data_IF_639655378424
#
_entry.id   IF_639655378424
#
_cell.length_a   1.000
_cell.length_b   1.000
_cell.length_c   1.000
_cell.angle_alpha   90.00
_cell.angle_beta   90.00
_cell.angle_gamma   90.00
#
_symmetry.space_group_name_H-M   'P 1'
#
loop_
_entity.id
_entity.type
_entity.pdbx_description
1 polymer ?
#
# COMPACT_ATOMS: atom_id res chain seq x y z
N UNK A 1 -15.44 -23.21 -3.96
CA UNK A 1 -16.29 -22.43 -2.41
C UNK A 1 -14.94 -22.61 -1.49
N UNK A 2 -14.45 -21.34 -1.90
CA UNK A 2 -13.66 -20.88 -0.48
C UNK A 2 -14.58 -20.47 0.92
N UNK A 3 -14.13 -20.94 1.75
CA UNK A 3 -14.50 -20.84 2.86
C UNK A 3 -14.79 -19.33 3.91
N UNK A 4 -16.17 -18.37 3.81
CA UNK A 4 -16.34 -17.03 4.22
C UNK A 4 -15.61 -16.61 5.30
N UNK A 5 -15.19 -17.76 6.30
CA UNK A 5 -14.36 -17.43 7.57
C UNK A 5 -12.97 -17.06 6.93
N UNK A 6 -12.38 -17.74 5.77
CA UNK A 6 -10.98 -17.73 5.59
C UNK A 6 -10.70 -16.74 5.15
N UNK A 7 -11.49 -15.85 4.41
CA UNK A 7 -12.08 -14.65 3.33
C UNK A 7 -11.69 -13.26 4.57
N UNK A 8 -12.06 -12.86 6.07
CA UNK A 8 -12.29 -12.56 6.59
C UNK A 8 -11.31 -12.16 7.65
N UNK A 9 -10.56 -13.17 7.73
CA UNK A 9 -9.07 -12.97 8.54
C UNK A 9 -8.11 -12.68 7.80
N UNK A 10 -7.86 -13.17 6.67
CA UNK A 10 -6.94 -12.47 5.38
C UNK A 10 -7.10 -10.76 5.08
N UNK A 11 -8.32 -10.24 4.97
CA UNK A 11 -8.68 -9.18 5.09
C UNK A 11 -8.06 -8.40 6.69
N UNK A 12 -8.30 -8.83 7.39
CA UNK A 12 -7.87 -8.46 8.51
C UNK A 12 -6.33 -8.32 8.40
N UNK A 13 -5.34 -8.91 8.36
CA UNK A 13 -4.42 -9.19 8.55
C UNK A 13 -3.53 -8.17 7.27
N UNK A 14 -4.59 -8.14 5.88
CA UNK A 14 -3.89 -6.82 5.04
C UNK A 14 -4.14 -5.46 5.73
N UNK A 15 -4.95 -5.14 6.51
CA UNK A 15 -5.56 -3.94 7.11
C UNK A 15 -4.32 -3.61 8.19
N UNK A 16 -3.70 -4.69 9.15
CA UNK A 16 -3.42 -4.37 10.04
C UNK A 16 -1.92 -4.28 9.50
N UNK A 17 -1.00 -4.96 8.33
CA UNK A 17 -0.49 -4.48 7.49
C UNK A 17 -0.14 -2.96 6.82
N UNK A 18 -1.12 -2.87 6.18
CA UNK A 18 -1.43 -1.33 6.03
C UNK A 18 -1.56 -0.21 6.94
N UNK A 19 -2.43 -0.48 8.55
CA UNK A 19 -2.28 0.15 9.18
C UNK A 19 -0.44 0.61 9.54
N UNK A 20 0.17 -0.41 10.15
CA UNK A 20 1.54 -0.36 10.19
C UNK A 20 2.56 0.50 9.31
N UNK A 21 2.07 0.28 7.93
CA UNK A 21 2.79 1.18 7.21
C UNK A 21 2.37 2.52 6.60
N UNK A 22 0.70 2.98 7.10
CA UNK A 22 0.43 4.39 7.53
C UNK A 22 1.06 5.03 8.77
N UNK A 23 1.12 4.39 9.53
CA UNK A 23 1.72 4.48 11.11
C UNK A 23 3.23 5.21 10.66
N UNK A 24 4.15 4.11 9.98
CA UNK A 24 5.30 4.48 9.95
C UNK A 24 5.54 5.99 9.09
N UNK A 25 4.29 6.00 8.07
CA UNK A 25 4.67 7.10 7.02
C UNK A 25 4.03 8.08 7.48
N UNK A 26 3.53 8.06 8.53
CA UNK A 26 3.38 9.32 9.64
C UNK A 26 4.08 9.99 10.42
N UNK A 27 5.16 8.49 11.04
CA UNK A 27 6.13 9.31 11.67
C UNK A 27 7.11 10.01 10.07
N UNK A 28 7.16 9.78 9.28
CA UNK A 28 8.36 10.01 8.25
C UNK A 28 7.86 11.66 7.62
N UNK A 29 6.79 11.33 7.48
CA UNK A 29 6.22 12.45 6.61
C UNK A 29 5.85 13.99 7.95
N UNK A 30 5.89 13.24 9.40
CA UNK A 30 5.57 14.35 10.35
C UNK A 30 7.25 15.16 10.70
N UNK A 31 7.88 14.70 10.37
CA UNK A 31 9.35 15.07 10.27
C UNK A 31 9.90 15.96 8.46
N UNK A 32 8.57 15.78 7.89
CA UNK A 32 9.15 17.13 6.74
C UNK A 32 7.68 17.97 6.17
N UNK A 33 6.87 17.72 6.87
CA UNK A 33 5.70 19.12 7.06
C UNK A 33 5.48 19.82 7.91
N UNK A 34 5.54 21.06 7.82
CA UNK A 34 5.05 22.07 9.30
C UNK A 34 3.45 21.73 9.77
N UNK A 35 3.56 22.03 11.47
CA UNK A 35 2.72 21.13 11.81
C UNK A 35 1.51 21.87 11.17
N UNK A 36 0.78 23.02 10.94
CA UNK A 36 -0.20 23.67 10.20
C UNK A 36 -0.72 22.64 8.76
N UNK A 37 -0.08 21.70 8.49
CA UNK A 37 -0.55 20.36 7.07
C UNK A 37 -0.87 19.27 7.55
N UNK A 38 -0.16 19.10 9.06
CA UNK A 38 0.19 17.88 9.40
C UNK A 38 -1.18 17.38 9.52
N UNK A 39 -2.80 18.31 10.03
CA UNK A 39 -3.98 17.90 10.41
C UNK A 39 -4.02 17.49 8.98
N UNK A 40 -4.70 17.66 7.45
CA UNK A 40 -4.35 17.38 6.56
C UNK A 40 -4.17 16.27 6.67
N UNK A 41 -2.85 15.91 6.43
CA UNK A 41 -1.82 14.29 6.38
C UNK A 41 -2.72 13.44 6.91
N UNK A 42 -2.63 13.84 8.41
CA UNK A 42 -3.39 12.81 8.93
C UNK A 42 -4.93 12.42 8.74
N UNK A 43 -6.01 13.00 8.07
CA UNK A 43 -6.67 13.30 7.27
C UNK A 43 -7.15 12.01 6.19
N UNK A 44 -5.87 12.22 5.81
CA UNK A 44 -5.45 11.78 4.80
C UNK A 44 -5.12 10.02 4.31
N UNK A 45 -4.16 10.20 5.39
CA UNK A 45 -4.31 9.04 6.02
C UNK A 45 -5.20 7.90 6.28
N UNK A 46 -6.08 8.54 7.39
CA UNK A 46 -7.60 7.77 7.05
C UNK A 46 -8.25 7.42 6.57
N UNK A 47 -8.28 8.57 5.49
CA UNK A 47 -9.11 8.49 4.51
C UNK A 47 -8.51 6.97 3.35
N UNK A 48 -7.04 7.05 3.12
CA UNK A 48 -6.59 6.13 2.48
C UNK A 48 -6.93 4.43 3.13
N UNK A 49 -6.77 4.72 4.43
CA UNK A 49 -7.24 3.09 5.11
C UNK A 49 -9.03 2.86 4.70
N UNK A 50 -9.48 3.48 4.93
CA UNK A 50 -11.14 3.43 4.92
C UNK A 50 -11.44 2.79 3.23
N UNK A 51 -10.71 3.54 2.62
CA UNK A 51 -10.57 3.40 1.23
C UNK A 51 -9.99 2.03 0.33
N UNK A 52 -8.62 1.53 0.96
CA UNK A 52 -8.35 0.80 0.52
C UNK A 52 -8.84 -0.59 1.64
N UNK A 53 -9.95 -0.17 2.12
CA UNK A 53 -10.46 -1.53 3.11
C UNK A 53 -11.70 -1.62 1.97
N UNK A 54 -12.40 -0.89 1.72
CA UNK A 54 -13.76 -0.88 0.43
C UNK A 54 -12.56 -1.45 -0.92
N UNK A 55 -11.71 -0.75 -1.37
CA UNK A 55 -11.35 -1.39 -2.40
C UNK A 55 -10.68 -3.32 -2.08
N UNK A 56 -10.09 -3.76 -0.85
CA UNK A 56 -9.70 -4.65 -0.43
C UNK A 56 -11.15 -5.71 -0.22
N UNK A 57 -12.28 -5.49 0.26
CA UNK A 57 -13.73 -5.90 0.60
C UNK A 57 -13.99 -6.44 -0.81
N UNK A 58 -14.09 -5.30 -1.96
CA UNK A 58 -14.82 -6.21 -3.08
C UNK A 58 -13.63 -6.95 -3.96
N UNK A 59 -12.16 -6.60 -3.64
CA UNK A 59 -11.53 -7.33 -4.65
C UNK A 59 -11.36 -8.87 -4.93
N UNK A 60 -11.17 -9.19 -5.88
CA UNK A 60 -10.78 -10.94 -5.86
C UNK A 60 -9.38 -11.11 -5.62
N UNK A 61 -8.36 -10.34 -5.00
CA UNK A 61 -7.39 -11.10 -4.72
C UNK A 61 -6.81 -12.04 -3.89
N UNK A 62 -8.24 -12.87 -3.20
CA UNK A 62 -7.41 -14.15 -2.76
C UNK A 62 -7.43 -15.11 -3.68
N UNK A 63 -7.61 -15.10 -4.90
CA UNK A 63 -7.63 -16.44 -5.74
C UNK A 63 -6.34 -17.04 -5.68
N UNK A 64 -5.07 -16.24 -5.80
CA UNK A 64 -3.88 -17.20 -5.01
C UNK A 64 -3.49 -17.22 -3.66
N UNK A 65 -3.65 -18.05 -2.57
CA UNK A 65 -3.28 -18.29 -1.64
C UNK A 65 -1.49 -17.79 -1.92
N UNK A 66 -0.94 -17.75 -2.49
CA UNK A 66 0.79 -17.80 -2.72
C UNK A 66 1.22 -16.22 -2.94
N UNK A 67 0.35 -15.56 -3.56
CA UNK A 67 0.44 -14.26 -3.77
C UNK A 67 0.19 -13.66 -2.39
N UNK A 68 -0.75 -13.68 -1.61
CA UNK A 68 -1.38 -13.81 -0.45
C UNK A 68 -0.34 -13.71 1.20
N UNK A 69 0.38 -15.07 0.69
CA UNK A 69 1.14 -15.46 1.47
C UNK A 69 2.80 -14.56 1.35
N UNK A 70 2.91 -14.44 -0.02
CA UNK A 70 4.13 -13.59 -0.40
C UNK A 70 3.77 -11.99 0.16
N UNK A 71 2.95 -11.26 0.29
CA UNK A 71 2.76 -9.77 0.54
C UNK A 71 2.73 -9.84 2.07
N UNK A 72 2.06 -10.60 2.49
CA UNK A 72 1.94 -10.48 3.98
C UNK A 72 3.96 -10.77 4.67
N UNK A 73 4.25 -11.88 4.18
CA UNK A 73 5.89 -11.71 4.29
C UNK A 73 6.99 -10.49 4.16
N UNK A 74 6.59 -10.35 3.18
CA UNK A 74 7.20 -8.55 2.71
C UNK A 74 6.75 -7.73 3.38
N UNK A 75 5.76 -7.51 3.92
CA UNK A 75 5.20 -6.77 5.14
C UNK A 75 5.89 -6.47 6.50
N UNK A 76 5.81 -8.10 6.79
CA UNK A 76 6.15 -8.16 7.74
C UNK A 76 7.96 -8.06 8.13
N UNK A 77 8.87 -8.41 6.85
CA UNK A 77 9.99 -7.86 6.92
C UNK A 77 10.41 -6.04 7.14
N UNK A 78 8.96 -5.57 6.22
CA UNK A 78 9.40 -3.98 6.20
C UNK A 78 8.93 -3.53 7.69
N UNK A 79 8.10 -4.01 8.12
CA UNK A 79 7.55 -3.84 9.33
C UNK A 79 9.03 -4.05 10.70
N UNK A 80 9.61 -5.09 10.37
CA UNK A 80 10.72 -5.45 11.40
C UNK A 80 11.75 -4.60 11.00
N UNK A 81 12.01 -3.83 9.44
CA UNK A 81 13.25 -2.77 9.38
C UNK A 81 12.87 -1.80 9.41
N UNK A 82 11.86 -1.08 9.65
CA UNK A 82 11.17 0.04 10.66
C UNK A 82 11.20 0.05 12.30
N UNK A 83 10.75 -1.02 12.74
CA UNK A 83 11.14 -1.41 14.00
C UNK A 83 12.70 -1.06 14.65
N UNK A 84 13.33 -1.76 13.71
CA UNK A 84 14.62 -2.16 13.56
C UNK A 84 15.53 -0.30 13.57
N UNK A 85 14.79 0.45 12.83
CA UNK A 85 15.22 1.89 12.78
C UNK A 85 14.90 2.79 13.68
N UNK A 86 13.61 2.02 14.38
CA UNK A 86 13.42 3.03 15.76
C UNK A 86 14.82 2.43 16.92
N UNK A 87 14.71 1.34 16.93
CA UNK A 87 15.46 0.78 18.10
C UNK A 87 17.04 1.56 17.26
N UNK A 88 17.24 1.42 16.48
CA UNK A 88 18.92 1.99 16.14
C UNK A 88 19.64 0.74 16.31
N UNK A 89 19.06 -0.23 15.83
CA UNK A 89 19.60 -1.46 15.51
C UNK A 89 20.60 -1.66 13.87
N UNK A 90 20.96 -2.19 13.82
CA UNK A 90 21.97 -2.77 12.17
C UNK A 90 20.85 -3.20 11.55
N UNK A 91 21.17 -3.24 9.94
CA UNK A 91 20.53 -3.44 9.19
C UNK A 91 19.29 -3.18 9.05
N UNK A 92 18.82 -2.14 9.48
CA UNK A 92 17.30 -1.53 9.28
C UNK A 92 16.86 -1.10 8.23
N UNK A 93 17.84 -0.49 7.29
CA UNK A 93 17.77 -0.41 5.72
C UNK A 93 17.60 -1.39 5.07
N UNK A 94 18.49 -2.51 5.20
CA UNK A 94 18.60 -3.45 4.23
C UNK A 94 17.20 -4.23 4.69
N UNK A 95 16.48 -4.36 5.47
CA UNK A 95 15.23 -5.12 5.91
C UNK A 95 14.09 -3.98 5.06
N UNK A 96 14.05 -2.73 5.53
CA UNK A 96 13.16 -1.97 4.54
C UNK A 96 13.30 -2.39 2.79
N UNK A 97 14.85 -2.03 2.55
CA UNK A 97 14.74 -1.77 1.14
C UNK A 97 14.14 -3.57 0.68
N UNK A 98 14.54 -4.96 1.61
CA UNK A 98 14.52 -6.06 1.32
C UNK A 98 12.83 -6.28 0.97
N UNK A 99 11.96 -5.73 1.88
CA UNK A 99 10.46 -5.58 2.28
C UNK A 99 9.83 -4.68 0.57
N UNK A 100 10.64 -3.85 0.56
CA UNK A 100 9.54 -2.69 -0.54
C UNK A 100 10.22 -3.23 -1.60
N UNK A 101 11.62 -4.28 -2.21
CA UNK A 101 11.62 -4.56 -3.31
C UNK A 101 10.86 -6.11 -3.32
N UNK A 102 10.72 -6.91 -2.60
CA UNK A 102 9.75 -8.17 -2.37
C UNK A 102 8.54 -8.09 -2.46
N UNK A 103 7.69 -6.58 -1.77
CA UNK A 103 6.60 -5.91 -2.52
C UNK A 103 6.19 -5.79 -3.50
N UNK A 104 7.13 -5.05 -4.49
CA UNK A 104 7.15 -4.61 -5.99
C UNK A 104 7.25 -5.95 -6.70
N UNK A 105 7.74 -6.77 -6.33
CA UNK A 105 7.87 -7.91 -7.33
C UNK A 105 6.77 -8.62 -7.21
N UNK A 106 6.58 -8.46 -6.00
CA UNK A 106 4.99 -10.03 -6.25
C UNK A 106 3.79 -9.52 -6.49
N UNK A 107 3.81 -7.46 -6.41
CA UNK A 107 2.50 -7.05 -7.11
C UNK A 107 2.66 -7.04 -8.46
N UNK A 108 3.85 -7.31 -9.45
CA UNK A 108 4.32 -6.84 -11.30
C UNK A 108 4.53 -8.45 -11.22
N UNK A 109 4.69 -9.70 -10.93
CA UNK A 109 4.18 -10.76 -11.05
C UNK A 109 2.55 -11.04 -10.85
N UNK A 110 1.95 -10.37 -10.00
CA UNK A 110 0.61 -11.28 -10.10
C UNK A 110 -0.02 -10.51 -10.80
N UNK A 111 0.20 -8.83 -11.55
CA UNK A 111 -0.23 -8.39 -12.45
C UNK A 111 0.11 -8.74 -13.66
N UNK A 112 1.13 -9.43 -13.88
CA UNK A 112 1.59 -10.44 -15.33
C UNK A 112 0.73 -11.54 -15.77
N UNK A 113 0.35 -12.32 -14.11
CA UNK A 113 -0.30 -13.63 -14.49
C UNK A 113 -1.54 -13.35 -14.97
N UNK A 114 -1.82 -12.20 -14.17
CA UNK A 114 -3.46 -12.49 -14.82
C UNK A 114 -4.01 -12.07 -15.72
N UNK A 115 -4.73 -12.47 -16.19
CA UNK A 115 -5.38 -13.28 -17.82
C UNK A 115 -5.70 -11.68 -18.01
N UNK A 116 -7.10 -11.74 -17.51
CA UNK A 116 -7.68 -10.22 -17.67
C UNK A 116 -7.53 -8.94 -17.37
N UNK A 117 -6.85 -7.88 -17.75
CA UNK A 117 -6.37 -7.37 -16.92
C UNK A 117 -7.35 -5.62 -17.01
N UNK A 118 -7.86 -5.27 -15.82
CA UNK A 118 -8.77 -3.78 -15.76
C UNK A 118 -7.74 -2.83 -15.25
N UNK A 119 -8.47 -1.46 -16.02
CA UNK A 119 -7.91 -0.28 -15.77
C UNK A 119 -7.18 -0.08 -14.28
N UNK A 120 -8.15 -0.71 -13.49
CA UNK A 120 -7.80 -0.81 -11.92
C UNK A 120 -7.32 -1.93 -11.10
N UNK A 121 -6.52 -2.72 -12.01
CA UNK A 121 -5.39 -3.37 -11.89
C UNK A 121 -4.26 -2.49 -12.37
N UNK A 122 -4.16 -1.90 -13.08
CA UNK A 122 -3.21 -1.26 -13.67
C UNK A 122 -2.61 0.04 -12.72
N UNK A 123 -3.60 0.76 -12.30
CA UNK A 123 -3.83 1.66 -11.27
C UNK A 123 -2.97 1.48 -9.88
N UNK A 124 -3.48 0.40 -9.68
CA UNK A 124 -3.26 -0.61 -8.07
C UNK A 124 -1.78 -0.83 -8.27
N UNK A 125 -1.31 -1.51 -9.35
CA UNK A 125 -0.05 -1.54 -9.77
C UNK A 125 1.08 -0.49 -9.33
N UNK A 126 0.25 0.57 -10.04
CA UNK A 126 1.48 1.79 -10.75
C UNK A 126 1.42 2.66 -9.08
N UNK A 127 0.14 2.33 -8.48
CA UNK A 127 0.12 3.27 -6.94
C UNK A 127 0.83 2.48 -6.21
N UNK A 128 1.16 1.16 -6.05
CA UNK A 128 2.07 0.14 -4.83
C UNK A 128 3.49 0.37 -5.75
N UNK A 129 3.75 0.54 -6.71
CA UNK A 129 5.34 1.08 -7.48
C UNK A 129 5.84 2.67 -6.88
N UNK A 130 5.19 3.38 -7.29
CA UNK A 130 4.98 4.89 -6.65
C UNK A 130 5.28 4.80 -5.35
N UNK A 131 4.53 4.48 -5.05
CA UNK A 131 4.39 4.39 -3.14
C UNK A 131 5.71 4.07 -2.61
N UNK A 132 6.47 2.97 -3.05
CA UNK A 132 7.35 1.97 -2.81
C UNK A 132 8.99 2.46 -3.12
N UNK A 133 9.14 2.88 -4.34
CA UNK A 133 9.82 3.78 -5.38
C UNK A 133 10.37 5.26 -4.12
N UNK A 134 8.78 5.74 -3.65
CA UNK A 134 9.05 6.85 -2.99
C UNK A 134 9.71 6.54 -1.75
N UNK A 135 9.24 5.52 -0.80
CA UNK A 135 9.95 5.28 0.29
C UNK A 135 11.02 5.17 0.39
N UNK A 136 11.94 4.18 -0.95
CA UNK A 136 13.04 4.12 -1.02
C UNK A 136 14.00 5.67 -1.04
N UNK A 137 13.18 6.63 -1.75
CA UNK A 137 13.78 8.00 -2.33
C UNK A 137 13.67 8.72 -1.16
N UNK A 138 13.12 8.59 -0.32
CA UNK A 138 13.39 9.28 1.29
C UNK A 138 14.24 8.16 2.31
N UNK A 139 14.06 6.91 1.88
CA UNK A 139 15.15 6.42 2.58
C UNK A 139 16.82 6.82 2.71
N UNK A 140 16.88 7.28 1.62
CA UNK A 140 18.03 7.41 1.07
C UNK A 140 18.78 8.66 0.40
N UNK A 141 18.01 9.73 1.52
CA UNK A 141 18.15 11.16 1.29
C UNK A 141 18.28 11.81 0.03
N UNK A 142 17.56 11.13 -1.13
CA UNK A 142 18.04 11.50 -2.64
C UNK A 142 17.10 13.32 -2.60
N UNK A 143 18.19 14.14 -3.53
CA UNK A 143 17.95 15.63 -3.67
C UNK A 143 16.14 15.64 -3.72
N UNK A 144 15.29 16.63 -3.82
CA UNK A 144 14.32 16.71 -3.87
C UNK A 144 13.12 16.17 -3.99
N UNK A 145 12.89 15.17 -2.86
CA UNK A 145 12.72 14.19 -2.11
C UNK A 145 11.23 14.68 -1.96
N UNK A 146 10.76 15.88 -1.67
CA UNK A 146 9.58 16.65 -0.94
C UNK A 146 8.53 16.96 -2.36
N UNK A 147 8.88 16.39 -3.90
CA UNK A 147 8.25 16.69 -4.07
C UNK A 147 7.73 15.58 -4.94
N UNK A 148 8.44 14.02 -4.68
CA UNK A 148 8.26 12.72 -4.79
C UNK A 148 7.21 12.10 -3.94
N UNK A 149 7.00 12.71 -2.61
CA UNK A 149 6.15 12.71 -1.32
C UNK A 149 4.42 12.32 -2.01
N UNK A 150 4.29 13.82 -3.38
CA UNK A 150 2.26 13.99 -3.16
C UNK A 150 2.35 13.16 -4.25
N UNK A 151 3.31 12.24 -4.99
CA UNK A 151 2.69 11.47 -6.22
C UNK A 151 1.74 10.13 -5.77
N UNK A 152 2.62 9.48 -4.99
CA UNK A 152 1.58 8.67 -4.31
C UNK A 152 0.31 8.63 -3.98
N UNK A 153 0.13 9.82 -3.77
CA UNK A 153 -1.00 10.60 -3.11
C UNK A 153 -2.35 10.80 -3.95
N UNK A 154 -2.08 11.13 -4.80
CA UNK A 154 -2.79 11.56 -6.68
C UNK A 154 -3.23 10.31 -6.83
N UNK A 155 -2.18 9.36 -7.15
CA UNK A 155 -2.13 8.43 -7.55
C UNK A 155 -3.38 7.38 -7.04
N UNK A 156 -3.52 7.44 -5.72
CA UNK A 156 -4.21 6.76 -4.85
C UNK A 156 -5.48 7.05 -4.89
N UNK A 157 -5.87 9.18 -5.13
CA UNK A 157 -7.19 9.38 -5.21
C UNK A 157 -7.65 9.31 -7.00
N UNK A 158 -6.69 8.92 -7.99
CA UNK A 158 -7.97 8.83 -9.13
C UNK A 158 -8.09 7.45 -9.48
N UNK A 159 -7.49 6.37 -8.61
CA UNK A 159 -7.38 5.01 -8.30
C UNK A 159 -8.97 4.62 -7.46
N UNK A 160 -9.06 5.68 -6.71
CA UNK A 160 -10.26 5.82 -5.63
C UNK A 160 -11.31 6.06 -6.39
N UNK A 161 -11.29 7.22 -7.10
CA UNK A 161 -12.57 7.54 -7.82
C UNK A 161 -12.88 6.37 -9.24
N UNK A 162 -11.98 6.06 -9.51
CA UNK A 162 -12.04 5.14 -10.81
C UNK A 162 -12.88 3.87 -10.39
N UNK A 163 -12.27 3.61 -9.00
CA UNK A 163 -13.11 2.51 -8.26
C UNK A 163 -14.19 2.68 -7.69
N UNK A 164 -15.26 3.91 -7.56
CA UNK A 164 -15.88 4.57 -7.25
C UNK A 164 -17.07 4.54 -8.77
N UNK A 165 -16.41 5.21 -9.17
CA UNK A 165 -17.10 5.15 -10.98
C UNK A 165 -17.48 3.86 -11.19
N UNK A 166 -16.68 2.75 -11.46
CA UNK A 166 -16.83 1.71 -11.85
C UNK A 166 -17.81 0.62 -10.93
N UNK A 167 -17.76 0.95 -9.58
CA UNK A 167 -18.95 0.67 -8.71
C UNK A 167 -20.06 1.05 -9.03
N UNK A 168 -20.34 1.77 -9.02
CA UNK A 168 -21.55 2.84 -9.81
C UNK A 168 -22.34 2.48 -10.91
N UNK A 169 -21.35 2.68 -11.84
CA UNK A 169 -22.10 2.50 -13.03
C UNK A 169 -22.45 0.12 -12.85
N UNK A 170 -21.48 -0.21 -12.19
CA UNK A 170 -22.11 -1.72 -12.32
C UNK A 170 -23.95 -1.95 -11.25
N UNK A 171 -24.13 -0.70 -10.37
CA UNK A 171 -24.99 -0.73 -9.64
C UNK A 171 -26.38 -0.53 -10.56
N UNK A 172 -26.06 0.59 -11.59
CA UNK A 172 -27.36 0.94 -12.59
C UNK A 172 -27.70 0.05 -13.24
N UNK A 173 -26.47 -1.31 -13.65
CA UNK A 173 -27.08 -1.87 -14.64
C UNK A 173 -27.86 -3.55 -14.07
N UNK A 174 -27.78 -3.84 -12.52
CA UNK A 174 -28.11 -4.19 -11.81
C UNK A 174 -29.85 -4.44 -11.60
#
# INVERSE_FOLDING_TARGET
MISTKNLTINTIVLLIGAFFILLCWNNIAGNYFPESIAGFWRFEQIARFLALFLILSQSQIIIHKLYFSGIVISNVIMIMGFMFKIMHWPMAMELIVAGCMLSMLIYVISFLIKSTKSHLDILKVLWVLVMYITVLLVMYDVPYRHEWIGLPSILFWIMFFDFVYVTYRKAEQA
#
